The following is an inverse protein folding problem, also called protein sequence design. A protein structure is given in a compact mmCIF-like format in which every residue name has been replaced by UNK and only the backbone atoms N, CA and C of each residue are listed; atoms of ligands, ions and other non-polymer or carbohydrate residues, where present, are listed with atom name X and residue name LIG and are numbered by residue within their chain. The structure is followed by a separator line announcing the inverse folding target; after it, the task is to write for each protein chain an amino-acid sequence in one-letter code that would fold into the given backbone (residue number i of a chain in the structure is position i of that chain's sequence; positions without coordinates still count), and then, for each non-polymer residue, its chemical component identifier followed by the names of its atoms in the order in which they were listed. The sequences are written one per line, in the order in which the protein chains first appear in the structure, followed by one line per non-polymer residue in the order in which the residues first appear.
data_IF_375108815917
#
_entry.id   IF_375108815917
#
_cell.length_a   1.000
_cell.length_b   1.000
_cell.length_c   1.000
_cell.angle_alpha   90.00
_cell.angle_beta   90.00
_cell.angle_gamma   90.00
#
_symmetry.space_group_name_H-M   'P 1'
#
loop_
_entity.id
_entity.type
_entity.pdbx_description
1 polymer ?
#
# COMPACT_ATOMS: atom_id res chain seq x y z
N UNK A 1 9.67 -10.18 -0.08
CA UNK A 1 9.88 -9.44 0.89
C UNK A 1 10.87 -10.35 2.25
N UNK A 2 11.90 -10.07 2.16
CA UNK A 2 12.77 -10.55 3.88
C UNK A 2 13.68 -9.81 4.26
N UNK A 3 14.18 -9.96 5.76
CA UNK A 3 15.08 -9.15 6.58
C UNK A 3 16.05 -8.72 5.58
N UNK A 4 16.43 -7.23 5.38
CA UNK A 4 17.16 -6.39 5.45
C UNK A 4 17.22 -6.22 3.61
N UNK A 5 16.30 -6.53 3.20
CA UNK A 5 15.67 -5.91 1.93
C UNK A 5 14.75 -5.17 1.48
N UNK A 6 15.02 -3.84 0.81
CA UNK A 6 14.42 -2.81 0.46
C UNK A 6 13.56 -3.77 -1.41
N UNK A 7 12.54 -3.77 -1.43
CA UNK A 7 11.63 -4.22 -2.69
C UNK A 7 10.78 -3.18 -3.02
N UNK A 8 11.11 -2.64 -4.31
CA UNK A 8 10.42 -1.41 -5.09
C UNK A 8 8.91 -2.25 -5.42
N UNK A 9 7.62 -2.01 -5.10
CA UNK A 9 6.84 -2.67 -4.94
C UNK A 9 5.38 -1.35 -5.78
N UNK A 10 4.76 -1.65 -6.48
CA UNK A 10 3.45 -1.04 -7.33
C UNK A 10 2.27 -0.95 -6.63
N UNK A 11 2.04 -0.24 -6.10
CA UNK A 11 0.33 -0.26 -5.62
C UNK A 11 -0.71 -0.31 -6.64
N UNK A 12 -1.57 -1.35 -6.44
CA UNK A 12 -2.44 -1.77 -7.19
C UNK A 12 -3.61 -0.47 -7.15
N UNK A 13 -3.74 -0.34 -5.70
CA UNK A 13 -4.91 0.23 -5.21
C UNK A 13 -4.43 1.08 -3.76
N UNK A 14 -4.99 2.32 -3.43
CA UNK A 14 -4.85 3.25 -1.86
C UNK A 14 -5.99 3.99 -1.61
N UNK A 15 -5.72 3.86 -0.23
CA UNK A 15 -6.70 4.23 0.76
C UNK A 15 -6.07 4.83 1.57
N UNK A 16 -6.91 5.69 2.54
CA UNK A 16 -6.36 6.77 3.69
C UNK A 16 -5.96 5.56 4.96
N UNK A 17 -6.71 4.44 4.56
CA UNK A 17 -6.16 3.68 5.57
C UNK A 17 -5.52 2.18 5.38
N UNK A 18 -4.99 2.32 4.14
CA UNK A 18 -4.36 1.04 3.53
C UNK A 18 -3.71 1.12 1.94
N UNK A 19 -3.11 0.27 1.95
CA UNK A 19 -2.80 -0.01 0.41
C UNK A 19 -2.91 -1.47 0.04
N UNK A 20 -3.12 -2.05 -1.50
CA UNK A 20 -3.30 -3.16 -2.05
C UNK A 20 -1.32 -3.00 -3.11
N UNK A 21 -1.05 -4.01 -2.91
CA UNK A 21 0.43 -4.48 -2.86
C UNK A 21 0.19 -5.19 -4.01
N UNK A 22 0.90 -5.22 -5.46
CA UNK A 22 1.43 -6.46 -6.16
C UNK A 22 2.86 -6.83 -6.13
N UNK A 23 2.79 -8.08 -5.95
CA UNK A 23 3.85 -8.67 -5.81
C UNK A 23 4.15 -10.10 -6.59
N UNK A 24 5.20 -9.66 -7.89
CA UNK A 24 5.17 -10.99 -8.94
C UNK A 24 5.88 -12.22 -8.46
N UNK A 25 6.72 -12.38 -7.39
CA UNK A 25 6.53 -13.36 -7.22
C UNK A 25 5.55 -14.11 -5.76
N UNK A 26 5.58 -15.32 -5.37
CA UNK A 26 4.80 -16.15 -4.53
C UNK A 26 5.42 -15.60 -3.18
N UNK A 27 4.05 -14.92 -2.51
CA UNK A 27 4.50 -14.51 -1.22
C UNK A 27 4.64 -15.10 -0.73
N UNK A 28 5.17 -16.63 -0.58
CA UNK A 28 5.37 -17.64 0.52
C UNK A 28 6.39 -16.83 1.76
N UNK A 29 5.54 -17.73 2.68
CA UNK A 29 6.66 -17.58 4.03
C UNK A 29 6.60 -16.19 4.91
N UNK A 30 5.66 -15.67 4.45
CA UNK A 30 5.24 -13.71 5.41
C UNK A 30 4.46 -13.96 5.90
N UNK A 31 4.37 -13.89 7.90
CA UNK A 31 3.59 -13.88 8.81
C UNK A 31 2.34 -13.04 8.52
N UNK A 32 0.87 -13.11 8.25
CA UNK A 32 0.15 -12.51 7.75
C UNK A 32 -0.92 -11.33 8.73
N UNK A 33 0.35 -11.10 9.88
CA UNK A 33 -0.08 -10.34 11.18
C UNK A 33 1.49 -9.50 11.42
N UNK A 34 2.21 -10.04 10.60
CA UNK A 34 3.84 -9.24 10.18
C UNK A 34 3.53 -7.60 10.62
N UNK A 35 3.93 -6.49 11.37
CA UNK A 35 4.10 -5.22 11.33
C UNK A 35 5.17 -5.40 9.88
N UNK A 36 5.29 -4.37 9.05
CA UNK A 36 5.79 -3.85 7.73
C UNK A 36 6.30 -2.42 7.65
N UNK A 37 7.52 -1.78 7.68
CA UNK A 37 7.71 -0.65 7.34
C UNK A 37 7.98 -0.27 5.87
N UNK A 38 6.72 0.74 5.47
CA UNK A 38 7.23 1.16 4.11
C UNK A 38 7.46 2.35 4.17
N UNK A 39 7.99 2.65 2.78
CA UNK A 39 8.10 4.03 2.42
C UNK A 39 7.20 4.19 1.10
N UNK A 40 6.20 5.10 1.22
CA UNK A 40 5.34 5.58 0.23
C UNK A 40 5.60 6.47 -0.58
N UNK A 41 6.00 6.18 -2.00
CA UNK A 41 5.88 7.53 -2.50
C UNK A 41 4.46 7.80 -3.80
N UNK A 42 4.32 8.88 -3.85
CA UNK A 42 2.73 9.49 -4.36
C UNK A 42 3.02 10.46 -5.46
N UNK A 43 2.69 10.37 -6.73
CA UNK A 43 3.06 11.10 -8.03
C UNK A 43 2.75 12.63 -7.16
N UNK A 44 4.12 13.53 -7.18
CA UNK A 44 3.81 14.72 -6.89
C UNK A 44 3.90 15.17 -5.51
N UNK A 45 3.95 14.19 -4.74
CA UNK A 45 4.29 14.63 -3.08
C UNK A 45 5.45 14.06 -3.14
N UNK A 46 6.17 13.98 -1.46
CA UNK A 46 7.41 13.81 -1.05
C UNK A 46 7.22 12.42 -0.96
N UNK A 47 8.35 11.43 -0.87
CA UNK A 47 8.22 10.10 0.23
C UNK A 47 7.65 10.25 1.67
N UNK A 48 7.10 9.30 2.19
CA UNK A 48 7.17 9.26 3.48
C UNK A 48 7.52 7.62 3.88
N UNK A 49 6.83 7.83 5.29
CA UNK A 49 7.28 6.67 6.21
C UNK A 49 5.95 6.19 6.89
N UNK A 50 5.57 5.06 6.35
CA UNK A 50 4.53 4.53 6.74
C UNK A 50 4.51 3.03 7.82
N UNK A 51 4.36 2.80 8.82
CA UNK A 51 3.80 1.44 9.12
C UNK A 51 2.61 0.57 9.07
N UNK A 52 2.49 -0.57 8.43
CA UNK A 52 1.21 -1.09 8.50
C UNK A 52 1.17 -2.83 8.98
N UNK A 53 0.16 -3.31 9.04
CA UNK A 53 0.10 -4.73 9.34
C UNK A 53 -0.48 -5.16 7.71
N UNK A 54 0.25 -6.26 7.36
CA UNK A 54 -0.10 -7.19 6.34
C UNK A 54 -1.52 -7.46 6.55
N UNK A 55 -2.62 -7.64 5.30
CA UNK A 55 -4.04 -8.32 5.65
C UNK A 55 -4.03 -8.67 4.09
N UNK A 56 -4.10 -10.55 4.30
CA UNK A 56 -3.92 -10.95 3.03
C UNK A 56 -5.83 -10.77 2.25
N UNK A 57 -5.59 -9.91 1.38
CA UNK A 57 -7.40 -9.59 0.67
C UNK A 57 -7.00 -10.32 -0.60
N UNK A 58 -7.86 -11.66 -0.33
CA UNK A 58 -8.34 -12.58 -1.71
C UNK A 58 -8.09 -13.94 -1.34
N UNK A 59 -8.97 -15.41 -0.92
CA UNK A 59 -8.92 -16.86 -1.55
C UNK A 59 -9.21 -16.85 -2.85
N UNK A 60 -9.38 -15.65 -3.85
CA UNK A 60 -9.74 -16.18 -5.31
C UNK A 60 -8.22 -16.67 -5.87
N UNK A 61 -8.73 -17.65 -6.53
CA UNK A 61 -7.38 -18.53 -7.64
C UNK A 61 -6.75 -16.79 -8.79
N UNK A 62 -7.50 -16.12 -8.72
CA UNK A 62 -7.03 -14.79 -9.82
C UNK A 62 -6.29 -13.78 -9.04
N UNK A 63 -6.19 -13.74 -7.17
CA UNK A 63 -5.66 -13.28 -6.48
C UNK A 63 -4.07 -12.95 -6.31
N UNK A 64 -3.38 -14.20 -7.31
CA UNK A 64 -2.08 -14.56 -7.04
C UNK A 64 -1.09 -13.49 -6.75
N UNK A 65 -1.06 -13.04 -6.28
CA UNK A 65 0.13 -11.65 -5.99
C UNK A 65 -0.20 -10.24 -5.52
N UNK A 66 -1.36 -10.34 -4.89
CA UNK A 66 -1.87 -9.51 -3.98
C UNK A 66 -1.92 -9.54 -2.72
N UNK A 67 -1.08 -8.57 -1.94
CA UNK A 67 -1.50 -8.40 -0.68
C UNK A 67 -1.63 -7.07 -0.15
N UNK A 68 -2.71 -6.99 0.90
CA UNK A 68 -3.19 -5.50 1.64
C UNK A 68 -2.35 -5.11 2.55
N UNK A 69 -2.05 -3.71 2.57
CA UNK A 69 -1.18 -3.54 3.90
C UNK A 69 -2.67 -2.44 3.88
N UNK A 70 -2.71 -3.11 5.89
CA UNK A 70 -3.66 -1.81 6.51
C UNK A 70 -2.23 -0.69 7.66
N UNK A 71 -2.85 0.20 7.38
CA UNK A 71 -1.60 1.26 8.02
C UNK A 71 -2.29 1.72 9.08
N UNK A 72 -1.33 1.52 10.34
CA UNK A 72 -1.08 1.78 11.77
C UNK A 72 -0.63 2.81 12.09
N UNK A 73 0.61 3.44 11.28
CA UNK A 73 1.36 4.70 12.00
C UNK A 73 1.49 5.06 10.43
N UNK A 74 1.19 6.54 10.29
CA UNK A 74 1.53 7.64 9.10
C UNK A 74 2.66 8.48 10.01
N UNK A 75 3.21 9.21 9.12
CA UNK A 75 4.01 10.47 9.81
C UNK A 75 2.94 11.62 9.55
N UNK A 76 2.87 12.07 10.22
CA UNK A 76 1.77 13.59 10.23
C UNK A 76 1.47 14.36 8.89
N UNK A 77 3.03 14.14 8.22
CA UNK A 77 2.63 14.67 6.69
C UNK A 77 2.65 13.77 5.57
N UNK A 78 2.81 12.53 5.61
CA UNK A 78 2.45 12.02 5.06
C UNK A 78 0.82 11.57 5.51
N UNK A 79 0.60 11.88 6.17
CA UNK A 79 -0.78 11.73 6.46
C UNK A 79 -1.69 12.67 5.29
N UNK A 80 -1.32 13.41 5.54
CA UNK A 80 -1.77 14.90 4.58
C UNK A 80 -2.06 14.17 3.43
N UNK A 81 -0.56 13.96 2.77
CA UNK A 81 -0.16 13.92 1.57
C UNK A 81 -1.36 12.85 0.97
N UNK A 82 -0.87 11.81 1.80
CA UNK A 82 -2.18 10.77 1.20
C UNK A 82 -3.43 10.89 1.37
N UNK A 83 -4.24 11.90 2.28
CA UNK A 83 -5.89 12.05 2.18
C UNK A 83 -5.46 13.39 1.05
N UNK A 84 -5.09 14.69 0.84
CA UNK A 84 -4.75 14.49 -0.56
C UNK A 84 -4.89 13.83 -1.58
N UNK A 85 -4.02 13.35 -2.39
CA UNK A 85 -3.81 12.48 -3.44
C UNK A 85 -5.25 11.73 -3.47
N UNK A 86 -5.44 11.29 -1.98
CA UNK A 86 -7.02 10.26 -2.22
C UNK A 86 -8.21 11.02 -2.87
N UNK A 87 -8.17 12.11 -2.37
CA UNK A 87 -9.21 12.85 -3.16
C UNK A 87 -9.18 13.63 -3.90
N UNK A 88 -7.85 13.51 -4.61
CA UNK A 88 -7.78 13.90 -6.19
C UNK A 88 -7.99 12.58 -6.99
N UNK A 89 -7.39 11.94 -6.55
CA UNK A 89 -7.63 10.63 -7.25
C UNK A 89 -9.73 10.24 -7.03
N UNK A 90 -9.95 10.64 -6.20
CA UNK A 90 -11.50 10.23 -6.71
C UNK A 90 -12.21 11.27 -7.45
N UNK A 91 -11.72 12.77 -7.36
CA UNK A 91 -12.49 13.28 -8.07
C UNK A 91 -12.17 13.25 -9.66
N UNK A 92 -10.66 12.64 -10.03
CA UNK A 92 -10.38 12.27 -11.56
C UNK A 92 -11.30 11.51 -11.61
N UNK A 93 -11.44 10.20 -10.93
CA UNK A 93 -12.58 9.03 -10.90
C UNK A 93 -13.92 9.69 -11.61
N UNK A 94 -14.62 10.81 -10.88
CA UNK A 94 -15.66 11.54 -11.15
C UNK A 94 -15.64 12.21 -12.04
N UNK A 95 -15.05 12.14 -13.07
CA UNK A 95 -15.11 12.86 -14.38
C UNK A 95 -14.99 12.30 -15.72
N UNK A 96 -14.46 10.82 -15.52
CA UNK A 96 -14.04 9.69 -16.06
C UNK A 96 -15.32 8.90 -16.79
N UNK A 97 -16.84 9.12 -15.72
CA UNK A 97 -18.03 8.91 -16.10
C UNK A 97 -18.71 9.59 -16.29
#
# INVERSE_FOLDING_TARGET
MGNGFIEILIAQDLSENGIAIRVPHHFDGCDIHSAVELVVSLPGYKPFKAMGLIKHLAPAKEAAGFFGVQFTQLDPKGKTFLGDFVKKLVSQRRMAG
#
